data_IF_081716239163
#
_entry.id   IF_081716239163
#
_cell.length_a   1.000
_cell.length_b   1.000
_cell.length_c   1.000
_cell.angle_alpha   90.00
_cell.angle_beta   90.00
_cell.angle_gamma   90.00
#
_symmetry.space_group_name_H-M   'P 1'
#
loop_
_entity.id
_entity.type
_entity.pdbx_description
1 polymer ?
#
# COMPACT_ATOMS: atom_id res chain seq x y z
N UNK A 1 -4.56 14.81 5.36
CA UNK A 1 -4.02 13.69 5.09
C UNK A 1 -4.37 13.28 3.67
N UNK A 2 -5.99 13.27 3.54
CA UNK A 2 -6.60 12.56 2.46
C UNK A 2 -6.77 13.78 1.14
N UNK A 3 -6.64 15.43 1.68
CA UNK A 3 -7.31 16.20 1.16
C UNK A 3 -6.10 16.41 -0.84
N UNK A 4 -5.15 15.80 -0.50
CA UNK A 4 -4.08 15.69 -1.91
C UNK A 4 -3.74 14.30 -2.23
N UNK A 5 -3.88 13.62 -3.37
CA UNK A 5 -3.17 12.48 -3.92
C UNK A 5 -1.40 12.46 -3.06
N UNK A 6 -0.94 13.34 -3.31
CA UNK A 6 1.00 13.36 -2.81
C UNK A 6 0.95 13.98 -1.62
N UNK A 7 -0.28 14.13 -0.93
CA UNK A 7 0.06 14.35 0.78
C UNK A 7 -0.23 12.24 1.43
N UNK A 8 -1.28 11.65 0.92
CA UNK A 8 -1.69 10.38 1.01
C UNK A 8 -0.34 9.88 0.20
N UNK A 9 0.14 9.60 -0.47
CA UNK A 9 1.11 8.64 -1.53
C UNK A 9 2.05 9.19 0.01
N UNK A 10 2.56 10.12 0.07
CA UNK A 10 4.09 10.32 0.85
C UNK A 10 3.72 9.88 2.39
N UNK A 11 2.58 10.15 3.20
CA UNK A 11 2.66 9.17 4.44
C UNK A 11 2.62 7.77 3.98
N UNK A 12 1.96 6.88 3.15
CA UNK A 12 1.98 5.84 3.22
C UNK A 12 3.24 5.50 2.76
N UNK A 13 4.22 6.37 1.82
CA UNK A 13 5.34 5.37 1.85
C UNK A 13 6.38 5.85 2.55
N UNK A 14 6.34 6.84 3.82
CA UNK A 14 7.09 6.72 5.13
C UNK A 14 6.45 5.73 5.81
N UNK A 15 5.28 5.47 6.16
CA UNK A 15 4.81 4.66 6.84
C UNK A 15 5.69 3.09 6.75
N UNK A 16 4.82 2.95 5.41
CA UNK A 16 5.97 1.59 4.78
C UNK A 16 7.59 1.30 5.00
N UNK A 17 8.14 2.58 4.97
CA UNK A 17 9.56 2.68 5.68
C UNK A 17 9.87 2.12 6.94
N UNK A 18 8.85 2.71 7.80
CA UNK A 18 8.87 2.27 9.26
C UNK A 18 8.43 0.96 9.13
N UNK A 19 7.57 0.35 8.72
CA UNK A 19 7.08 -0.86 8.81
C UNK A 19 7.79 -1.67 8.42
N UNK A 20 8.57 -1.72 7.70
CA UNK A 20 9.89 -2.22 7.12
C UNK A 20 10.75 -2.33 8.24
N UNK A 21 11.61 -1.46 8.99
CA UNK A 21 12.15 -1.52 10.42
C UNK A 21 11.71 -2.01 10.89
N UNK A 22 10.21 -1.59 11.13
CA UNK A 22 9.75 -3.00 12.70
C UNK A 22 9.34 -4.61 12.24
N UNK A 23 9.47 -5.14 10.89
CA UNK A 23 9.65 -6.18 10.66
C UNK A 23 11.07 -6.47 10.36
N UNK A 24 11.87 -5.74 9.87
CA UNK A 24 13.10 -6.14 10.09
C UNK A 24 13.56 -6.45 11.63
N UNK A 25 13.18 -5.54 12.28
CA UNK A 25 12.98 -5.61 13.96
C UNK A 25 12.64 -6.79 14.51
N UNK A 26 11.73 -7.12 13.99
CA UNK A 26 11.01 -8.13 15.04
C UNK A 26 11.58 -9.85 14.22
N UNK A 27 12.05 -10.16 13.06
CA UNK A 27 12.86 -11.25 12.35
C UNK A 27 14.11 -11.18 13.33
N UNK A 28 14.84 -9.99 13.59
CA UNK A 28 16.53 -9.81 14.39
C UNK A 28 15.86 -10.60 16.19
N UNK A 29 14.89 -9.94 16.25
CA UNK A 29 14.58 -10.03 17.91
C UNK A 29 14.06 -12.09 17.95
N UNK A 30 13.14 -12.14 16.46
CA UNK A 30 13.33 -13.48 16.62
C UNK A 30 14.54 -14.97 16.49
N UNK A 31 15.64 -14.46 15.83
CA UNK A 31 16.56 -14.98 15.49
C UNK A 31 17.51 -14.49 16.78
N UNK A 32 17.39 -13.92 17.74
CA UNK A 32 18.96 -13.53 19.02
C UNK A 32 18.10 -14.02 19.83
N UNK A 33 16.65 -13.72 20.54
CA UNK A 33 16.09 -13.94 21.52
C UNK A 33 15.06 -14.49 21.42
N UNK A 34 14.77 -15.19 20.80
CA UNK A 34 13.53 -15.96 20.74
C UNK A 34 12.12 -15.44 20.50
N UNK A 35 12.40 -14.27 20.37
CA UNK A 35 10.65 -13.47 20.55
C UNK A 35 9.95 -13.54 19.26
N UNK A 36 9.21 -14.88 19.47
CA UNK A 36 8.39 -15.00 17.60
C UNK A 36 7.18 -13.60 17.57
N UNK A 37 6.76 -13.24 19.17
CA UNK A 37 5.82 -12.50 19.38
C UNK A 37 6.10 -11.05 18.00
N UNK A 38 7.51 -10.92 18.13
CA UNK A 38 8.00 -9.62 18.13
C UNK A 38 7.67 -9.89 16.01
N UNK A 39 8.01 -10.61 15.54
CA UNK A 39 7.53 -10.95 14.14
C UNK A 39 6.35 -11.03 13.88
N UNK A 40 5.14 -11.11 14.44
CA UNK A 40 3.89 -11.80 14.82
C UNK A 40 3.31 -9.97 14.59
N UNK A 41 3.81 -9.15 15.19
CA UNK A 41 3.38 -7.64 15.56
C UNK A 41 4.32 -7.27 14.32
N UNK A 42 5.57 -7.06 14.15
CA UNK A 42 6.07 -6.24 13.15
C UNK A 42 5.12 -6.88 11.62
N UNK A 43 5.23 -8.24 11.80
CA UNK A 43 4.73 -9.03 10.05
C UNK A 43 3.29 -8.49 9.90
N UNK A 44 2.38 -8.26 10.99
CA UNK A 44 0.86 -7.68 10.72
C UNK A 44 0.76 -6.28 10.73
N UNK A 45 1.83 -5.16 11.36
CA UNK A 45 1.46 -4.15 10.99
C UNK A 45 2.25 -3.87 9.42
N UNK A 46 3.32 -4.31 8.88
CA UNK A 46 4.36 -4.06 7.79
C UNK A 46 2.70 -4.70 6.90
N UNK A 47 2.09 -5.96 6.52
CA UNK A 47 1.22 -6.29 6.44
C UNK A 47 -0.36 -5.35 5.82
N UNK A 48 0.04 -4.29 6.56
CA UNK A 48 -1.40 -3.91 6.41
C UNK A 48 -1.04 -2.60 5.98
N UNK A 49 -0.05 -2.05 6.39
CA UNK A 49 1.12 -0.97 5.54
C UNK A 49 1.25 -0.88 4.03
N UNK A 50 1.50 -2.55 3.76
CA UNK A 50 2.39 -3.14 2.33
C UNK A 50 1.05 -2.95 1.57
N UNK A 51 0.19 -3.55 1.69
CA UNK A 51 -1.56 -3.33 1.09
C UNK A 51 -1.82 -1.82 0.85
N UNK A 52 -1.99 -1.26 1.89
CA UNK A 52 -2.38 0.20 2.23
C UNK A 52 -1.30 1.03 1.20
N UNK A 53 -0.30 1.19 1.29
CA UNK A 53 0.45 1.42 0.29
C UNK A 53 0.19 1.05 -1.02
N UNK A 54 0.01 -0.54 -1.50
CA UNK A 54 -0.16 -0.59 -3.04
C UNK A 54 -1.53 -0.25 -3.75
N UNK A 55 -2.33 -0.54 -2.98
CA UNK A 55 -3.73 -0.07 -3.22
C UNK A 55 -3.83 1.76 -3.33
N UNK A 56 -3.30 2.94 -2.17
CA UNK A 56 -2.62 4.21 -2.88
C UNK A 56 -1.88 4.27 -3.81
N UNK A 57 -1.00 3.56 -4.40
CA UNK A 57 -0.17 3.83 -5.56
C UNK A 57 -0.98 3.44 -6.78
N UNK A 58 -1.97 2.22 -6.83
CA UNK A 58 -3.06 2.15 -7.74
C UNK A 58 -3.94 3.36 -7.88
N UNK A 59 -4.43 3.84 -6.92
CA UNK A 59 -5.28 5.16 -6.66
C UNK A 59 -4.92 5.84 -7.28
N UNK A 60 -3.56 6.29 -7.14
CA UNK A 60 -3.07 7.76 -7.73
C UNK A 60 -2.62 7.62 -8.82
N UNK A 61 -1.92 6.44 -9.11
CA UNK A 61 -1.69 6.26 -10.91
C UNK A 61 -2.83 6.24 -11.26
N UNK A 62 -3.64 5.97 -11.06
CA UNK A 62 -5.45 5.84 -11.97
C UNK A 62 -6.05 7.51 -11.89
N UNK A 63 -5.78 7.86 -10.88
CA UNK A 63 -6.15 9.15 -10.54
C UNK A 63 -5.21 10.18 -11.39
N UNK A 64 -3.98 10.29 -11.18
CA UNK A 64 -3.17 11.16 -12.40
C UNK A 64 -3.05 10.89 -13.77
N UNK A 65 -3.71 9.49 -14.13
CA UNK A 65 -3.57 8.98 -15.30
C UNK A 65 -2.09 8.82 -15.91
N UNK A 66 -1.31 8.06 -14.51
CA UNK A 66 0.01 7.27 -14.87
C UNK A 66 -0.25 5.74 -15.93
N UNK A 67 0.90 5.76 -16.75
CA UNK A 67 1.20 4.98 -17.90
C UNK A 67 1.48 4.20 -16.81
N UNK A 68 1.63 3.08 -17.45
CA UNK A 68 2.35 1.02 -16.85
C UNK A 68 3.82 1.53 -16.17
N UNK A 69 4.53 1.93 -16.64
CA UNK A 69 5.92 2.50 -16.31
C UNK A 69 5.76 2.64 -14.97
N UNK A 70 5.44 4.10 -14.47
CA UNK A 70 5.39 4.65 -13.66
C UNK A 70 4.80 3.79 -12.13
N UNK A 71 3.56 3.39 -12.88
CA UNK A 71 2.45 2.56 -12.23
C UNK A 71 3.28 1.24 -11.40
N UNK A 72 4.22 0.42 -12.08
CA UNK A 72 4.73 -0.36 -11.77
C UNK A 72 6.29 -0.47 -10.91
N UNK A 73 6.60 0.61 -10.62
CA UNK A 73 7.46 1.14 -9.59
C UNK A 73 7.30 1.56 -8.93
N UNK A 74 5.86 2.17 -8.46
CA UNK A 74 5.38 2.77 -7.35
C UNK A 74 4.97 1.47 -6.57
N UNK A 75 4.08 0.58 -7.37
CA UNK A 75 3.59 -0.84 -6.67
C UNK A 75 4.57 -1.28 -6.25
N UNK A 76 5.88 -1.78 -7.75
CA UNK A 76 6.80 -2.80 -6.70
C UNK A 76 8.05 -2.52 -5.99
N UNK A 77 7.96 -0.95 -5.98
CA UNK A 77 9.11 -0.21 -4.55
C UNK A 77 8.26 -0.57 -3.42
N UNK A 78 6.85 -1.19 -2.95
CA UNK A 78 6.74 -1.88 -1.84
C UNK A 78 7.69 -3.16 -1.50
N UNK A 79 8.04 -3.97 -2.43
CA UNK A 79 8.42 -5.17 -2.09
C UNK A 79 10.12 -4.86 -1.57
N UNK A 80 10.88 -3.82 -1.65
CA UNK A 80 11.95 -4.21 -1.31
C UNK A 80 11.95 -2.64 -0.38
N UNK A 81 12.82 -3.02 1.09
CA UNK A 81 12.83 -2.58 1.70
C UNK A 81 13.18 -0.61 1.62
N UNK A 82 12.82 0.08 2.17
CA UNK A 82 13.19 1.36 2.04
C UNK A 82 12.76 2.62 0.85
N UNK A 83 12.06 1.36 -0.47
CA UNK A 83 12.20 2.01 -1.68
C UNK A 83 11.35 3.24 -2.14
N UNK A 84 9.91 3.11 -0.71
CA UNK A 84 9.37 4.00 -1.02
C UNK A 84 9.81 5.22 -1.29
N UNK A 85 10.11 5.47 -0.32
CA UNK A 85 11.08 7.00 0.19
C UNK A 85 11.50 7.13 -1.33
N UNK A 86 12.61 7.35 -2.13
CA UNK A 86 13.24 7.22 -3.59
C UNK A 86 12.05 7.17 -4.62
N UNK A 87 11.23 6.43 -4.68
CA UNK A 87 10.12 6.26 -5.35
C UNK A 87 9.29 7.66 -5.40
N UNK A 88 8.87 8.10 -4.02
CA UNK A 88 7.93 8.89 -3.53
C UNK A 88 8.55 10.10 -4.12
N UNK A 89 9.96 10.42 -3.50
CA UNK A 89 10.70 11.73 -4.23
C UNK A 89 10.94 11.89 -5.70
N UNK A 90 10.84 10.73 -6.84
CA UNK A 90 11.04 10.69 -8.12
C UNK A 90 9.44 10.88 -8.18
N UNK A 91 8.52 10.61 -8.02
CA UNK A 91 7.45 10.64 -8.51
C UNK A 91 6.89 12.09 -8.35
N UNK A 92 6.97 12.87 -7.23
CA UNK A 92 7.03 13.91 -6.98
C UNK A 92 7.72 14.71 -7.75
N UNK A 93 9.18 14.62 -7.47
CA UNK A 93 10.18 15.50 -8.78
C UNK A 93 9.90 15.87 -10.31
N UNK A 94 8.70 14.47 -10.90
CA UNK A 94 8.64 14.39 -12.11
C UNK A 94 7.36 15.11 -12.18
N UNK A 95 6.89 15.59 -11.44
CA UNK A 95 5.27 16.00 -11.34
C UNK A 95 4.03 15.00 -11.34
N UNK A 96 4.18 14.05 -11.27
CA UNK A 96 3.35 13.14 -11.43
C UNK A 96 2.23 12.41 -9.75
N UNK A 97 2.65 13.60 -9.10
CA UNK A 97 1.79 13.13 -7.59
C UNK A 97 1.10 14.85 -7.92
N UNK A 98 1.35 16.00 -8.44
CA UNK A 98 0.91 17.04 -8.46
C UNK A 98 -0.69 16.88 -8.66
N UNK A 99 -1.41 17.78 -8.40
CA UNK A 99 -3.09 17.73 -8.90
C UNK A 99 -3.99 17.44 -7.79
N UNK A 100 -5.62 17.41 -8.05
CA UNK A 100 -6.10 17.24 -7.11
C UNK A 100 -6.76 16.13 -7.28
N UNK A 101 -7.39 15.41 -6.46
CA UNK A 101 -8.24 14.37 -6.38
C UNK A 101 -9.50 14.39 -7.59
N UNK A 102 -9.55 13.55 -8.34
CA UNK A 102 -10.68 13.48 -9.32
C UNK A 102 -12.12 12.70 -8.82
N UNK A 103 -12.66 13.86 -8.47
CA UNK A 103 -13.66 13.74 -7.32
C UNK A 103 -15.56 12.97 -8.30
N UNK A 104 -15.02 13.96 -9.58
CA UNK A 104 -16.49 14.21 -10.17
C UNK A 104 -15.60 13.90 -11.70
N UNK A 105 -16.81 13.62 -12.53
CA UNK A 105 -16.85 13.11 -13.95
C UNK A 105 -16.38 14.43 -14.39
N UNK A 106 -15.72 14.31 -15.49
CA UNK A 106 -15.18 15.45 -16.30
C UNK A 106 -15.64 14.87 -18.04
N UNK A 107 -15.64 16.00 -18.74
CA UNK A 107 -16.16 15.78 -20.09
C UNK A 107 -14.94 14.74 -20.65
N UNK A 108 -13.81 14.21 -20.58
CA UNK A 108 -13.07 13.58 -20.64
C UNK A 108 -13.85 11.96 -21.11
N UNK A 109 -13.89 11.12 -21.97
CA UNK A 109 -14.64 9.84 -22.48
C UNK A 109 -14.05 8.81 -21.83
N UNK A 110 -12.81 8.95 -21.43
CA UNK A 110 -12.08 7.49 -20.38
C UNK A 110 -12.97 7.98 -19.05
N UNK A 111 -13.36 8.98 -18.68
CA UNK A 111 -14.05 9.36 -17.11
C UNK A 111 -15.68 8.52 -16.67
N UNK A 112 -16.04 7.85 -18.07
CA UNK A 112 -16.88 7.02 -18.06
C UNK A 112 -16.90 5.58 -17.88
N UNK A 113 -15.18 5.27 -17.98
CA UNK A 113 -14.94 3.77 -17.80
C UNK A 113 -15.45 3.15 -16.60
N UNK A 114 -15.87 2.23 -16.04
CA UNK A 114 -16.09 1.50 -14.91
C UNK A 114 -15.27 1.51 -13.79
N UNK A 115 -14.06 1.10 -14.12
CA UNK A 115 -12.71 1.57 -13.07
C UNK A 115 -12.62 2.81 -12.59
N UNK A 116 -12.75 3.89 -13.16
CA UNK A 116 -12.82 5.36 -13.25
C UNK A 116 -13.92 5.67 -12.22
N UNK A 117 -15.03 5.10 -12.39
CA UNK A 117 -16.23 4.74 -11.35
C UNK A 117 -15.76 4.38 -9.90
N UNK A 118 -15.83 2.99 -10.24
CA UNK A 118 -14.72 2.65 -9.17
C UNK A 118 -13.50 3.17 -8.25
N UNK A 119 -12.92 4.10 -8.66
CA UNK A 119 -11.83 5.24 -8.50
C UNK A 119 -12.73 5.76 -7.35
N UNK A 120 -13.08 6.72 -8.05
CA UNK A 120 -14.34 7.95 -7.62
C UNK A 120 -15.61 7.40 -6.12
N UNK A 121 -16.16 6.01 -6.81
CA UNK A 121 -16.31 5.60 -5.66
C UNK A 121 -15.80 4.97 -3.90
N UNK A 122 -14.20 4.78 -4.06
CA UNK A 122 -13.17 4.43 -2.79
C UNK A 122 -12.81 5.98 -2.55
N UNK A 123 -12.61 6.96 -3.20
CA UNK A 123 -12.16 8.04 -2.45
C UNK A 123 -13.48 8.82 -2.25
N UNK A 124 -14.60 8.74 -2.52
CA UNK A 124 -15.45 9.44 -1.45
C UNK A 124 -15.81 8.02 -0.38
N UNK A 125 -15.66 7.32 -0.38
CA UNK A 125 -15.68 6.14 0.97
C UNK A 125 -14.42 5.54 1.34
N UNK A 126 -13.39 6.50 1.72
CA UNK A 126 -11.74 5.72 1.85
C UNK A 126 -11.95 4.66 3.16
N UNK A 127 -12.87 4.75 4.02
CA UNK A 127 -13.36 3.88 4.97
C UNK A 127 -13.58 2.41 4.46
N UNK A 128 -14.24 2.16 3.58
CA UNK A 128 -14.90 0.96 3.13
C UNK A 128 -12.98 0.42 2.31
N UNK A 129 -12.48 1.40 1.83
CA UNK A 129 -10.94 0.62 1.17
C UNK A 129 -9.90 0.19 2.19
N UNK A 130 -9.94 0.96 3.87
CA UNK A 130 -9.36 0.73 4.76
C UNK A 130 -9.69 -0.94 5.26
N UNK A 131 -11.60 -1.10 5.66
CA UNK A 131 -12.09 -1.98 6.00
C UNK A 131 -11.74 -3.58 4.85
N UNK A 132 -11.54 -2.86 3.68
CA UNK A 132 -11.25 -4.32 3.00
C UNK A 132 -9.46 -4.48 2.84
N UNK A 133 -8.51 -3.71 2.85
CA UNK A 133 -7.38 -3.99 3.68
C UNK A 133 -7.48 -4.73 4.80
N UNK A 134 -7.87 -4.38 5.89
CA UNK A 134 -7.80 -5.12 7.02
C UNK A 134 -8.41 -6.25 7.00
N UNK A 135 -9.56 -6.66 6.40
CA UNK A 135 -9.97 -7.86 6.07
C UNK A 135 -9.28 -8.65 5.35
N UNK A 136 -8.42 -8.23 4.02
CA UNK A 136 -7.49 -9.11 3.72
C UNK A 136 -6.28 -9.45 4.46
N UNK A 137 -6.01 -8.46 5.21
CA UNK A 137 -4.85 -8.86 6.26
C UNK A 137 -4.86 -9.39 6.99
N UNK A 138 -6.40 -10.03 7.63
CA UNK A 138 -7.03 -11.21 9.00
C UNK A 138 -7.12 -12.05 7.96
N UNK A 139 -7.70 -12.08 7.40
CA UNK A 139 -7.88 -13.90 5.90
C UNK A 139 -6.65 -13.83 5.61
N UNK A 140 -5.87 -12.85 5.38
CA UNK A 140 -4.37 -14.14 5.25
C UNK A 140 -3.49 -14.36 6.05
N UNK A 141 -3.79 -14.06 7.42
CA UNK A 141 -2.94 -14.12 8.62
C UNK A 141 -3.89 -15.77 9.03
N UNK A 142 -5.21 -15.19 9.12
CA UNK A 142 -6.19 -16.64 9.30
C UNK A 142 -6.13 -18.16 8.53
N UNK A 143 -5.53 -17.79 7.47
CA UNK A 143 -5.27 -18.28 6.02
C UNK A 143 -3.96 -19.47 6.21
N UNK A 144 -2.51 -17.93 6.81
CA UNK A 144 -1.27 -18.81 6.95
C UNK A 144 -1.96 -19.44 8.73
N UNK A 145 -2.33 -19.49 9.57
CA UNK A 145 -2.65 -20.03 10.42
C UNK A 145 -3.19 -21.53 10.18
N UNK A 146 -4.06 -21.77 9.47
CA UNK A 146 -4.82 -22.85 8.64
C UNK A 146 -3.61 -23.72 8.29
N UNK A 147 -2.76 -23.16 7.52
CA UNK A 147 -2.16 -23.99 6.43
C UNK A 147 -0.75 -24.52 7.27
N UNK A 148 -0.65 -23.84 8.13
CA UNK A 148 0.45 -23.95 8.74
C UNK A 148 1.85 -23.34 8.25
N UNK A 149 2.83 -23.20 9.33
CA UNK A 149 4.28 -23.12 8.59
C UNK A 149 4.63 -24.09 7.27
N UNK A 150 5.49 -23.67 6.39
CA UNK A 150 6.49 -24.41 5.58
C UNK A 150 6.90 -25.48 6.03
N UNK A 151 6.76 -26.90 5.68
CA UNK A 151 7.37 -27.84 6.70
C UNK A 151 6.91 -28.37 7.66
N UNK A 152 5.89 -28.29 8.29
CA UNK A 152 5.30 -28.57 9.32
C UNK A 152 4.30 -29.62 9.24
N UNK A 153 4.64 -30.35 8.47
CA UNK A 153 3.80 -32.04 8.08
C UNK A 153 4.51 -33.08 7.92
N UNK A 154 5.36 -33.66 9.22
CA UNK A 154 5.70 -35.01 9.87
C UNK A 154 4.85 -35.55 10.79
#
# INVERSE_FOLDING_TARGET
VFRAPLNLFRVLAVAEAISWTLLIAGLILRATADLAIAVTIGGGIHGFVFLSYGATAILVAKNQRWGAGPTVVAVASAVIPYATIPTEIWLHRSGRLNGPWRLERTDDPRDGAWHDRLMRWFLARPWVLALLIAAAVVGLYVALLVIGPPGGRD
#
